data_IF_034946383395
#
_entry.id   IF_034946383395
#
_cell.length_a   1.000
_cell.length_b   1.000
_cell.length_c   1.000
_cell.angle_alpha   90.00
_cell.angle_beta   90.00
_cell.angle_gamma   90.00
#
_symmetry.space_group_name_H-M   'P 1'
#
loop_
_entity.id
_entity.type
_entity.pdbx_description
1 polymer ?
#
# COMPACT_ATOMS: atom_id res chain seq x y z
N UNK A 1 19.13 -27.36 18.68
CA UNK A 1 19.45 -26.13 17.80
C UNK A 1 18.50 -26.36 16.57
N UNK A 2 17.81 -25.02 16.25
CA UNK A 2 16.82 -25.38 15.30
C UNK A 2 17.71 -23.91 14.18
N UNK A 3 18.40 -24.53 13.64
CA UNK A 3 19.20 -23.30 12.42
C UNK A 3 18.38 -23.81 10.95
N UNK A 4 17.18 -23.21 10.88
CA UNK A 4 16.24 -23.45 9.73
C UNK A 4 15.52 -22.49 9.70
N UNK A 5 15.44 -21.11 9.71
CA UNK A 5 14.74 -19.87 8.88
C UNK A 5 15.68 -19.55 7.89
N UNK A 6 14.51 -19.78 6.93
CA UNK A 6 15.08 -19.22 5.56
C UNK A 6 14.84 -17.72 5.98
N UNK A 7 16.14 -17.23 4.83
CA UNK A 7 16.85 -15.88 5.24
C UNK A 7 15.33 -15.45 4.61
N UNK A 8 14.77 -14.15 5.30
CA UNK A 8 13.28 -13.45 4.36
C UNK A 8 13.98 -12.54 3.91
N UNK A 9 14.73 -12.47 2.52
CA UNK A 9 14.91 -11.03 2.11
C UNK A 9 13.95 -9.75 2.21
N UNK A 10 14.53 -8.77 1.70
CA UNK A 10 13.44 -7.58 2.02
C UNK A 10 12.61 -7.63 0.95
N UNK A 11 12.77 -7.92 0.02
CA UNK A 11 12.56 -8.11 -1.40
C UNK A 11 11.54 -9.03 -1.63
N UNK A 12 11.39 -10.37 -0.60
CA UNK A 12 10.23 -11.15 -0.65
C UNK A 12 9.40 -10.73 0.60
N UNK A 13 9.23 -10.28 1.46
CA UNK A 13 8.81 -9.63 2.51
C UNK A 13 7.63 -8.68 1.61
N UNK A 14 8.48 -7.80 1.19
CA UNK A 14 8.05 -6.46 0.38
C UNK A 14 6.57 -6.94 -0.72
N UNK A 15 7.29 -8.15 -1.28
CA UNK A 15 6.57 -8.73 -2.32
C UNK A 15 5.25 -9.69 -1.75
N UNK A 16 5.55 -10.26 -0.41
CA UNK A 16 4.03 -10.77 0.49
C UNK A 16 3.67 -10.04 1.34
N UNK A 17 3.88 -8.94 1.80
CA UNK A 17 3.09 -8.04 2.25
C UNK A 17 2.17 -6.91 1.49
N UNK A 18 2.85 -6.88 -0.05
CA UNK A 18 2.30 -6.06 -1.02
C UNK A 18 0.82 -6.71 -1.20
N UNK A 19 0.94 -8.31 -1.29
CA UNK A 19 0.52 -8.82 -1.74
C UNK A 19 -1.27 -9.19 -1.00
N UNK A 20 -0.56 -9.07 0.26
CA UNK A 20 -1.21 -9.38 1.33
C UNK A 20 -2.71 -8.44 1.71
N UNK A 21 -1.97 -7.13 1.51
CA UNK A 21 -2.74 -5.74 2.01
C UNK A 21 -3.06 -4.95 1.18
N UNK A 22 -2.26 -4.91 0.02
CA UNK A 22 -2.97 -4.28 -1.33
C UNK A 22 -3.32 -5.13 -2.05
N UNK A 23 -4.04 -6.21 -2.32
CA UNK A 23 -4.59 -6.89 -3.30
C UNK A 23 -5.52 -6.03 -4.20
N UNK A 24 -5.47 -6.74 -5.59
CA UNK A 24 -5.62 -5.76 -6.64
C UNK A 24 -7.01 -4.75 -6.65
N UNK A 25 -8.04 -5.23 -6.02
CA UNK A 25 -9.44 -4.72 -5.96
C UNK A 25 -9.15 -3.54 -4.93
N UNK A 26 -8.19 -3.18 -4.11
CA UNK A 26 -7.75 -2.52 -3.02
C UNK A 26 -7.34 -1.43 -3.86
N UNK A 27 -6.18 -1.64 -4.79
CA UNK A 27 -5.50 -1.25 -5.83
C UNK A 27 -6.58 -0.15 -6.81
N UNK A 28 -7.50 -0.73 -7.65
CA UNK A 28 -8.62 -0.57 -8.06
C UNK A 28 -9.22 0.56 -7.81
N UNK A 29 -9.46 0.50 -6.48
CA UNK A 29 -10.57 1.12 -6.04
C UNK A 29 -9.71 2.04 -5.37
N UNK A 30 -8.51 2.04 -5.01
CA UNK A 30 -7.72 3.47 -4.54
C UNK A 30 -7.74 4.61 -6.20
N UNK A 31 -7.96 3.98 -7.04
CA UNK A 31 -7.31 4.47 -8.42
C UNK A 31 -8.49 5.27 -8.85
N UNK A 32 -9.27 4.44 -8.43
CA UNK A 32 -10.73 4.90 -9.06
C UNK A 32 -11.48 6.18 -7.88
N UNK A 33 -10.68 6.24 -6.47
CA UNK A 33 -11.12 7.11 -5.35
C UNK A 33 -10.17 8.42 -5.92
N UNK A 34 -8.95 8.19 -6.20
CA UNK A 34 -8.26 9.52 -7.01
C UNK A 34 -8.11 9.95 -8.10
N UNK A 35 -8.95 9.26 -8.93
CA UNK A 35 -10.48 9.37 -10.16
C UNK A 35 -10.74 10.54 -9.53
N UNK A 36 -11.48 10.34 -8.66
CA UNK A 36 -12.93 10.93 -8.69
C UNK A 36 -12.64 11.78 -7.49
N UNK A 37 -11.21 12.25 -7.00
CA UNK A 37 -10.96 13.50 -5.46
C UNK A 37 -11.18 14.69 -6.24
N UNK A 38 -11.82 15.00 -5.96
CA UNK A 38 -11.91 16.57 -6.09
C UNK A 38 -11.63 17.17 -5.26
N UNK A 39 -10.89 18.49 -5.06
CA UNK A 39 -10.67 19.06 -4.26
C UNK A 39 -11.69 20.29 -3.84
N UNK A 40 -11.97 19.92 -2.50
CA UNK A 40 -13.20 20.47 -1.72
C UNK A 40 -13.18 21.72 -1.30
N UNK A 41 -13.52 22.36 -0.20
CA UNK A 41 -12.89 23.93 0.39
C UNK A 41 -12.10 23.67 1.04
N UNK A 42 -10.97 23.01 1.36
CA UNK A 42 -9.49 22.94 2.20
C UNK A 42 -8.85 23.03 0.82
N UNK A 43 -7.78 24.20 1.25
CA UNK A 43 -7.11 24.33 0.84
C UNK A 43 -5.79 23.30 1.16
N UNK A 44 -4.56 23.51 -0.03
CA UNK A 44 -3.20 22.20 0.33
C UNK A 44 -2.49 22.89 1.37
N UNK A 45 -2.94 24.48 1.85
CA UNK A 45 -2.15 24.76 2.52
C UNK A 45 -2.34 24.65 4.10
N UNK A 46 -3.74 24.01 4.44
CA UNK A 46 -4.90 23.50 5.78
C UNK A 46 -3.75 21.82 5.99
N UNK A 47 -3.19 21.81 5.33
CA UNK A 47 -2.49 20.36 5.82
C UNK A 47 -1.42 20.36 6.09
N UNK A 48 -0.54 21.50 6.33
CA UNK A 48 0.80 21.46 7.14
C UNK A 48 0.52 21.70 8.48
#
# INVERSE_FOLDING_TARGET
MRVGGAVITWEMFKGEFLRKYFPEDIKNKKVIEFMELKQGNMSVADYS
#
